data_IF_125711386877
#
_entry.id   IF_125711386877
#
_cell.length_a   1.000
_cell.length_b   1.000
_cell.length_c   1.000
_cell.angle_alpha   90.00
_cell.angle_beta   90.00
_cell.angle_gamma   90.00
#
_symmetry.space_group_name_H-M   'P 1'
#
loop_
_entity.id
_entity.type
_entity.pdbx_description
1 polymer ?
#
# COMPACT_ATOMS: atom_id res chain seq x y z
N UNK A 1 10.74 11.11 23.82
CA UNK A 1 9.35 10.71 24.46
C UNK A 1 9.40 9.37 23.38
N UNK A 2 9.45 8.43 24.10
CA UNK A 2 9.35 7.22 22.49
C UNK A 2 8.30 5.96 23.38
N UNK A 3 7.21 5.97 22.87
CA UNK A 3 6.12 5.26 23.31
C UNK A 3 5.41 4.57 22.49
N UNK A 4 4.54 3.80 21.39
CA UNK A 4 4.91 2.39 21.50
C UNK A 4 4.21 1.98 20.55
N UNK A 5 5.75 0.97 19.32
CA UNK A 5 5.59 0.17 18.24
C UNK A 5 4.61 -0.53 18.86
N UNK A 6 3.35 -0.77 18.94
CA UNK A 6 2.07 -1.59 18.71
C UNK A 6 2.16 -2.46 17.89
N UNK A 7 3.24 -3.68 17.46
CA UNK A 7 3.72 -4.78 16.55
C UNK A 7 2.54 -6.09 16.96
N UNK A 8 1.23 -6.13 15.97
CA UNK A 8 1.16 -7.16 15.96
C UNK A 8 0.04 -7.28 14.28
N UNK A 9 0.68 -7.61 13.04
CA UNK A 9 0.33 -8.42 12.38
C UNK A 9 1.11 -9.07 11.51
N UNK A 10 2.29 -9.93 12.30
CA UNK A 10 2.70 -10.98 11.28
C UNK A 10 2.15 -11.82 11.00
N UNK A 11 1.26 -12.04 9.89
CA UNK A 11 0.73 -13.17 9.15
C UNK A 11 1.92 -13.72 8.14
N UNK A 12 2.60 -14.25 8.62
CA UNK A 12 3.67 -15.37 7.78
C UNK A 12 3.45 -15.40 6.53
N UNK A 13 2.03 -15.36 5.65
CA UNK A 13 0.88 -14.97 4.35
C UNK A 13 0.98 -13.79 4.15
N UNK A 14 1.88 -12.92 4.18
CA UNK A 14 1.66 -11.38 3.47
C UNK A 14 1.99 -10.77 2.47
N UNK A 15 1.94 -12.17 1.70
CA UNK A 15 3.02 -11.89 0.41
C UNK A 15 1.78 -11.84 -0.69
N UNK A 16 1.64 -11.24 -1.21
CA UNK A 16 0.69 -10.74 -2.48
C UNK A 16 1.38 -10.53 -3.82
N UNK A 17 0.85 -11.90 -4.55
CA UNK A 17 1.84 -11.53 -5.84
C UNK A 17 0.39 -11.36 -7.10
N UNK A 18 0.86 -10.03 -7.77
CA UNK A 18 0.21 -9.77 -8.65
C UNK A 18 0.90 -9.36 -10.04
N UNK A 19 0.63 -9.48 -11.33
CA UNK A 19 0.92 -9.46 -12.74
C UNK A 19 0.32 -7.70 -13.31
N UNK A 20 1.51 -7.19 -13.52
CA UNK A 20 1.25 -5.87 -13.87
C UNK A 20 1.61 -6.01 -15.36
N UNK A 21 0.65 -6.00 -16.08
CA UNK A 21 1.45 -6.07 -17.83
C UNK A 21 1.69 -7.41 -17.85
N UNK A 22 3.23 -7.74 -18.24
CA UNK A 22 3.47 -8.69 -18.34
C UNK A 22 4.73 -8.92 -17.47
N UNK A 23 5.19 -7.56 -16.38
CA UNK A 23 5.88 -7.82 -15.17
C UNK A 23 4.93 -8.79 -13.69
N UNK A 24 5.54 -9.58 -13.36
CA UNK A 24 4.97 -10.15 -12.13
C UNK A 24 6.18 -9.28 -10.92
N UNK A 25 5.31 -9.01 -9.76
CA UNK A 25 5.51 -8.12 -8.74
C UNK A 25 5.01 -9.28 -7.73
N UNK A 26 6.16 -9.37 -6.46
CA UNK A 26 5.72 -10.03 -5.20
C UNK A 26 5.48 -8.60 -4.55
N UNK A 27 4.47 -8.00 -3.57
CA UNK A 27 4.15 -7.07 -2.53
C UNK A 27 4.34 -7.69 -1.36
N UNK A 28 5.12 -6.78 -0.38
CA UNK A 28 5.14 -7.22 1.24
C UNK A 28 4.44 -5.50 2.11
N UNK A 29 3.74 -5.90 3.09
CA UNK A 29 3.35 -4.99 3.46
C UNK A 29 4.54 -4.82 4.95
N UNK A 30 5.25 -4.09 4.55
CA UNK A 30 6.79 -3.27 5.69
C UNK A 30 6.32 -2.90 7.34
N UNK A 31 5.00 -2.23 7.18
CA UNK A 31 4.46 -1.30 8.25
C UNK A 31 2.95 -0.90 7.47
N UNK A 32 2.14 -1.17 8.74
CA UNK A 32 1.00 -0.09 8.52
C UNK A 32 0.72 0.68 10.07
N UNK A 33 0.25 1.74 10.03
CA UNK A 33 -0.10 2.51 11.33
C UNK A 33 -1.11 3.39 10.51
N UNK A 34 -1.43 4.16 11.76
CA UNK A 34 -2.69 5.08 12.29
C UNK A 34 -2.38 6.29 12.12
N UNK A 35 -2.05 7.56 11.67
CA UNK A 35 -2.11 8.89 12.29
C UNK A 35 -3.07 9.71 12.27
N UNK A 36 -3.70 10.29 13.23
CA UNK A 36 -5.23 10.92 12.99
C UNK A 36 -6.34 10.27 12.42
N UNK A 37 -6.69 10.82 11.36
CA UNK A 37 -8.07 10.24 10.46
C UNK A 37 -7.10 9.16 9.73
N UNK A 38 -6.46 9.22 9.38
CA UNK A 38 -5.23 8.57 8.04
C UNK A 38 -5.05 7.12 8.44
N UNK A 39 -4.70 6.29 7.35
CA UNK A 39 -4.08 5.23 7.66
C UNK A 39 -2.84 5.19 6.49
N UNK A 40 -1.52 4.80 6.80
CA UNK A 40 -0.26 4.65 6.61
C UNK A 40 -0.42 3.39 5.89
N UNK A 41 0.18 3.31 4.78
CA UNK A 41 0.85 1.85 4.61
C UNK A 41 2.29 1.45 3.90
N UNK A 42 2.77 0.83 4.46
CA UNK A 42 4.53 1.34 3.81
C UNK A 42 4.06 -0.27 3.15
N UNK A 43 4.65 -0.61 1.53
CA UNK A 43 5.00 -2.00 1.24
C UNK A 43 6.35 -1.62 0.64
N UNK A 44 6.93 -3.02 0.03
CA UNK A 44 7.67 -3.14 -0.77
C UNK A 44 7.33 -3.91 -1.55
N UNK A 45 7.68 -3.82 -3.22
CA UNK A 45 7.14 -4.30 -4.45
C UNK A 45 8.51 -5.55 -5.05
N UNK A 46 8.48 -6.02 -4.86
CA UNK A 46 9.64 -6.78 -5.71
C UNK A 46 9.03 -7.46 -7.19
N UNK A 47 10.31 -7.33 -8.25
CA UNK A 47 9.68 -7.43 -9.40
C UNK A 47 10.66 -7.50 -10.53
N UNK A 48 10.73 -6.76 -11.33
CA UNK A 48 11.60 -6.17 -12.34
C UNK A 48 12.94 -5.61 -11.94
N UNK A 49 12.32 -4.47 -10.87
CA UNK A 49 13.13 -3.88 -9.89
C UNK A 49 12.64 -4.10 -8.65
N UNK A 50 12.96 -3.51 -7.35
CA UNK A 50 12.49 -3.48 -6.04
C UNK A 50 12.35 -2.06 -5.87
N UNK A 51 10.98 -2.04 -5.23
CA UNK A 51 10.76 -0.48 -4.59
C UNK A 51 9.80 -0.36 -3.27
N UNK A 52 9.63 0.56 -2.68
CA UNK A 52 9.38 0.77 -2.03
C UNK A 52 8.06 2.02 -1.87
N UNK A 53 6.89 2.07 -1.37
CA UNK A 53 5.27 2.46 -1.64
C UNK A 53 5.15 2.70 -0.21
N UNK A 54 4.58 3.98 0.10
CA UNK A 54 4.26 4.54 1.26
C UNK A 54 2.42 5.20 0.74
N UNK A 55 1.57 4.26 1.25
CA UNK A 55 0.18 5.32 0.52
C UNK A 55 -0.53 5.56 1.49
N UNK A 56 -0.95 6.51 1.55
CA UNK A 56 -1.94 7.23 2.75
C UNK A 56 -3.63 7.42 2.27
N UNK A 57 -3.76 6.47 2.76
CA UNK A 57 -5.35 6.50 2.98
C UNK A 57 -6.37 6.87 4.02
N UNK A 58 -7.51 7.29 3.81
CA UNK A 58 -8.58 7.97 5.25
C UNK A 58 -8.98 7.09 6.14
N UNK A 59 -8.70 7.04 7.05
CA UNK A 59 -8.61 5.73 8.31
C UNK A 59 -9.98 5.03 7.62
N UNK A 60 -10.22 3.65 6.96
CA UNK A 60 -11.35 3.00 6.62
C UNK A 60 -12.45 2.90 7.51
N UNK A 61 -13.79 3.18 7.52
CA UNK A 61 -14.97 2.61 7.57
C UNK A 61 -14.99 1.06 7.73
N UNK A 62 -14.48 0.46 6.54
CA UNK A 62 -14.43 -0.81 6.08
C UNK A 62 -12.69 -1.43 5.75
N UNK A 63 -11.92 -2.17 6.47
CA UNK A 63 -10.69 -2.57 6.37
C UNK A 63 -10.54 -3.31 5.04
N UNK A 64 -10.95 -4.06 4.29
CA UNK A 64 -10.91 -5.19 3.35
C UNK A 64 -11.21 -3.71 1.75
N UNK A 65 -12.20 -3.07 1.92
CA UNK A 65 -12.55 -1.91 1.07
C UNK A 65 -11.08 -1.02 0.66
N UNK A 66 -10.64 -0.55 1.81
CA UNK A 66 -9.25 0.67 1.70
C UNK A 66 -8.04 -0.19 1.32
N UNK A 67 -8.05 -1.47 1.67
CA UNK A 67 -6.69 -2.38 1.70
C UNK A 67 -6.83 -2.68 -0.29
N UNK A 68 -8.08 -2.95 -0.72
CA UNK A 68 -8.27 -3.10 -2.16
C UNK A 68 -8.05 -1.54 -2.44
N UNK A 69 -8.16 -0.74 -2.18
CA UNK A 69 -7.96 0.67 -2.97
C UNK A 69 -6.50 1.02 -2.85
N UNK A 70 -6.01 0.58 -1.83
CA UNK A 70 -4.34 1.02 -1.42
C UNK A 70 -3.55 -0.54 -2.57
N UNK A 71 -4.06 -1.30 -2.61
CA UNK A 71 -3.71 -2.06 -3.87
C UNK A 71 -3.88 -1.91 -5.57
N UNK A 72 -4.95 -1.27 -5.90
CA UNK A 72 -5.56 -0.87 -6.68
C UNK A 72 -4.21 0.26 -7.08
N UNK A 73 -4.08 1.33 -6.29
CA UNK A 73 -3.41 2.81 -6.02
C UNK A 73 -1.60 2.47 -6.53
N UNK A 74 -1.21 1.04 -5.78
CA UNK A 74 -0.16 0.64 -6.14
C UNK A 74 0.21 -0.14 -7.76
N UNK A 75 -0.95 -0.77 -7.78
CA UNK A 75 -0.79 -0.96 -8.89
C UNK A 75 -0.88 -0.40 -10.35
N UNK A 76 -1.49 0.99 -9.91
CA UNK A 76 -1.67 2.00 -11.24
C UNK A 76 -0.30 2.56 -11.29
N UNK A 77 0.04 2.27 -10.03
CA UNK A 77 1.37 3.67 -10.03
C UNK A 77 2.79 2.53 -10.70
N UNK A 78 2.57 1.21 -10.65
CA UNK A 78 3.87 0.31 -11.21
C UNK A 78 3.05 0.14 -12.83
N UNK A 79 1.98 0.30 -13.21
CA UNK A 79 1.57 0.07 -14.73
C UNK A 79 2.44 1.61 -15.17
N UNK A 80 2.09 2.87 -14.62
CA UNK A 80 2.45 4.10 -15.23
C UNK A 80 4.12 4.10 -15.73
N UNK A 81 4.78 3.34 -15.43
CA UNK A 81 6.08 3.10 -15.81
C UNK A 81 7.29 3.94 -15.42
N UNK A 82 6.18 4.65 -14.50
CA UNK A 82 7.59 5.72 -13.45
C UNK A 82 8.33 4.88 -12.90
N UNK A 83 9.60 5.12 -13.09
CA UNK A 83 10.94 4.16 -12.59
C UNK A 83 11.58 4.88 -11.28
N UNK A 84 10.88 5.22 -10.21
CA UNK A 84 11.53 5.64 -9.05
C UNK A 84 11.31 4.74 -7.84
N UNK A 85 12.46 4.66 -7.39
CA UNK A 85 12.47 3.31 -6.24
C UNK A 85 11.80 3.53 -5.12
N UNK A 86 11.45 4.47 -4.97
CA UNK A 86 10.51 5.39 -3.64
C UNK A 86 9.63 6.04 -4.11
N UNK A 87 8.18 6.03 -3.69
CA UNK A 87 6.76 6.48 -3.50
C UNK A 87 6.20 7.24 -2.73
N UNK A 88 5.49 8.08 -2.25
CA UNK A 88 4.53 8.12 -1.85
C UNK A 88 3.46 8.54 -2.65
N UNK A 89 2.13 8.18 -2.58
CA UNK A 89 0.60 7.77 -2.99
C UNK A 89 -0.37 8.44 -1.92
N UNK A 90 -0.78 8.99 -2.40
CA UNK A 90 -2.48 9.46 -1.64
C UNK A 90 -3.73 8.85 -2.43
N UNK A 91 -4.54 8.16 -1.67
CA UNK A 91 -5.90 7.74 -2.37
C UNK A 91 -6.90 9.01 -2.19
N UNK A 92 -7.34 9.04 -3.37
CA UNK A 92 -8.15 10.21 -3.76
C UNK A 92 -9.75 9.27 -3.24
N UNK A 93 -10.09 10.47 -2.21
CA UNK A 93 -11.64 9.94 -2.03
C UNK A 93 -12.34 10.00 -3.13
N UNK A 94 -12.64 9.10 -3.41
CA UNK A 94 -13.49 8.28 -4.63
C UNK A 94 -15.24 9.02 -4.06
N UNK A 95 -15.34 10.64 -4.70
CA UNK A 95 -16.95 11.03 -4.08
C UNK A 95 -17.58 9.85 -4.31
N UNK A 96 -18.72 9.96 -2.34
CA UNK A 96 -19.72 8.81 -2.28
C UNK A 96 -20.44 9.30 -3.63
N UNK A 97 -20.65 8.02 -4.65
CA UNK A 97 -21.81 7.93 -5.75
C UNK A 97 -22.93 8.08 -5.01
N UNK A 98 -23.40 9.45 -5.20
CA UNK A 98 -24.75 10.09 -4.94
C UNK A 98 -25.76 9.18 -5.29
#
# INVERSE_FOLDING_TARGET
MRRAFDSRVASEDNDGVIDVGSERWRLYVLASWHLGRDWFVHVAALGPRTCTVLVRAAAPREPSAAARAVLHTIIDWLASGDARDQVYLELKESSPCQ
#
